data_IF_858948042516
#
_entry.id   IF_858948042516
#
_cell.length_a   1.000
_cell.length_b   1.000
_cell.length_c   1.000
_cell.angle_alpha   90.00
_cell.angle_beta   90.00
_cell.angle_gamma   90.00
#
_symmetry.space_group_name_H-M   'P 1'
#
loop_
_entity.id
_entity.type
_entity.pdbx_description
1 polymer ?
#
# COMPACT_ATOMS: atom_id res chain seq x y z
N UNK A 1 51.16 -30.18 14.61
CA UNK A 1 49.97 -30.46 14.42
C UNK A 1 49.31 -28.89 14.68
N UNK A 2 48.83 -28.30 13.60
CA UNK A 2 48.35 -26.53 14.56
C UNK A 2 46.99 -26.44 13.79
N UNK A 3 46.30 -26.38 14.91
CA UNK A 3 44.25 -26.04 14.81
C UNK A 3 44.36 -24.65 14.00
N UNK A 4 43.75 -24.52 12.82
CA UNK A 4 43.17 -23.63 12.15
C UNK A 4 41.56 -23.58 12.50
N UNK A 5 41.63 -22.35 13.44
CA UNK A 5 40.04 -21.95 14.08
C UNK A 5 40.12 -21.25 12.89
N UNK A 6 38.73 -21.51 12.01
CA UNK A 6 38.01 -20.78 10.78
C UNK A 6 37.05 -19.83 11.56
N UNK A 7 37.43 -18.36 12.03
CA UNK A 7 36.96 -17.27 11.75
C UNK A 7 35.74 -16.93 11.21
N UNK A 8 34.79 -17.39 11.05
CA UNK A 8 33.20 -17.00 10.65
C UNK A 8 33.24 -15.34 10.67
N UNK A 9 33.53 -15.26 9.92
CA UNK A 9 33.11 -13.11 9.29
C UNK A 9 31.57 -13.41 9.38
N UNK A 10 30.71 -12.94 10.29
CA UNK A 10 29.76 -11.97 9.83
C UNK A 10 29.81 -10.86 9.83
N UNK A 11 29.58 -10.85 8.27
CA UNK A 11 29.61 -9.73 7.24
C UNK A 11 28.32 -8.98 8.06
N UNK A 12 28.36 -8.08 8.65
CA UNK A 12 26.78 -7.20 8.80
C UNK A 12 27.24 -6.51 7.54
N UNK A 13 25.96 -7.10 6.66
CA UNK A 13 25.65 -6.04 5.51
C UNK A 13 25.12 -5.12 6.24
N UNK A 14 25.69 -3.65 6.09
CA UNK A 14 25.24 -2.06 6.27
C UNK A 14 24.54 -1.83 4.63
N UNK A 15 23.05 -2.23 4.87
CA UNK A 15 22.45 -1.59 3.77
C UNK A 15 22.15 -0.21 4.35
N UNK A 16 23.19 0.71 3.18
CA UNK A 16 22.76 1.98 3.18
C UNK A 16 21.70 2.25 2.45
N UNK A 17 20.07 2.31 3.00
CA UNK A 17 18.85 2.38 2.95
C UNK A 17 18.88 4.06 2.02
N UNK A 18 19.23 4.13 1.00
CA UNK A 18 18.64 5.24 0.13
C UNK A 18 17.39 5.34 0.55
N UNK A 19 17.36 7.04 0.72
CA UNK A 19 15.82 7.57 1.05
C UNK A 19 15.05 7.57 0.05
N UNK A 20 14.20 6.76 -0.01
CA UNK A 20 13.32 6.91 -1.28
C UNK A 20 13.25 5.70 -2.08
N UNK A 21 12.59 4.68 -1.82
CA UNK A 21 12.24 3.11 -2.23
C UNK A 21 13.37 2.01 -2.58
N UNK A 22 12.81 1.31 -1.64
CA UNK A 22 13.50 -0.10 -1.74
C UNK A 22 13.69 -1.12 -0.25
N UNK A 23 12.20 -0.89 0.19
CA UNK A 23 12.37 -1.73 1.63
C UNK A 23 12.23 -3.45 1.28
N UNK A 24 11.97 -3.67 0.16
CA UNK A 24 11.13 -5.12 -0.14
C UNK A 24 12.13 -6.40 -0.31
N UNK A 25 12.99 -6.02 -0.10
CA UNK A 25 14.12 -7.29 -0.47
C UNK A 25 14.50 -8.16 0.62
N UNK A 26 13.85 -8.06 1.74
CA UNK A 26 14.22 -8.80 2.65
C UNK A 26 13.10 -9.96 3.71
N UNK A 27 11.88 -9.61 2.82
CA UNK A 27 10.78 -10.68 3.16
C UNK A 27 10.81 -11.99 2.26
N UNK A 28 11.27 -11.88 1.64
CA UNK A 28 11.36 -12.91 0.45
C UNK A 28 12.00 -14.33 0.35
N UNK A 29 12.99 -14.26 1.19
CA UNK A 29 14.02 -14.95 1.43
C UNK A 29 14.08 -16.29 2.60
N UNK A 30 12.86 -15.66 3.72
CA UNK A 30 12.51 -16.31 5.03
C UNK A 30 11.46 -16.98 5.06
N UNK A 31 10.63 -16.86 4.05
CA UNK A 31 9.40 -17.71 4.21
C UNK A 31 9.89 -19.25 3.31
N UNK A 32 10.84 -19.85 1.92
CA UNK A 32 11.00 -21.29 1.78
C UNK A 32 12.29 -21.77 2.84
N UNK A 33 12.64 -20.96 3.92
CA UNK A 33 13.52 -21.95 4.61
C UNK A 33 12.69 -22.39 5.77
N UNK A 34 11.47 -21.82 6.02
CA UNK A 34 10.74 -22.45 7.38
C UNK A 34 9.51 -23.37 6.43
N UNK A 35 9.68 -23.88 5.11
CA UNK A 35 8.47 -24.34 4.73
C UNK A 35 9.33 -26.04 4.68
N UNK A 36 10.68 -26.03 4.61
CA UNK A 36 11.72 -26.93 4.74
C UNK A 36 11.78 -27.75 5.72
N UNK A 37 11.92 -27.95 6.78
CA UNK A 37 11.98 -27.99 8.43
C UNK A 37 10.79 -28.78 8.41
N UNK A 38 9.31 -28.79 7.94
CA UNK A 38 8.15 -29.22 8.84
C UNK A 38 8.10 -31.21 7.83
N UNK A 39 8.53 -31.71 7.03
CA UNK A 39 8.58 -33.06 6.57
C UNK A 39 8.97 -34.04 7.34
N UNK A 40 9.85 -34.02 8.02
CA UNK A 40 10.45 -34.89 8.49
C UNK A 40 10.87 -35.45 9.95
N UNK A 41 9.84 -35.86 10.73
CA UNK A 41 9.50 -36.27 12.18
C UNK A 41 7.86 -36.62 12.06
N UNK A 42 7.51 -37.88 11.08
CA UNK A 42 6.73 -38.93 11.48
C UNK A 42 6.79 -40.07 10.80
N UNK A 43 7.49 -41.13 10.99
CA UNK A 43 7.02 -42.74 10.86
C UNK A 43 8.00 -43.36 11.88
N UNK A 44 8.09 -44.25 13.05
CA UNK A 44 7.78 -45.44 13.07
C UNK A 44 6.72 -46.16 14.07
N UNK A 45 6.18 -46.90 13.26
CA UNK A 45 5.06 -47.80 14.14
C UNK A 45 5.86 -48.65 15.12
N UNK A 46 5.18 -49.03 15.92
CA UNK A 46 5.14 -50.22 16.61
C UNK A 46 3.92 -50.38 17.68
N UNK A 47 2.62 -51.40 17.06
CA UNK A 47 1.82 -52.21 18.21
C UNK A 47 2.08 -52.55 19.67
N UNK A 48 0.89 -52.49 20.02
CA UNK A 48 0.48 -53.04 21.48
C UNK A 48 -0.52 -52.87 22.47
N UNK A 49 -1.34 -53.43 22.41
CA UNK A 49 -3.03 -53.95 23.21
C UNK A 49 -2.75 -53.27 24.49
N UNK A 50 -3.50 -52.55 25.22
CA UNK A 50 -4.11 -52.93 26.54
C UNK A 50 -5.38 -52.09 26.64
N UNK A 51 -7.15 -52.34 26.64
CA UNK A 51 -7.92 -51.35 27.61
C UNK A 51 -7.14 -50.67 28.87
N UNK A 52 -7.48 -49.81 29.30
CA UNK A 52 -9.03 -49.32 30.11
C UNK A 52 -9.29 -47.51 29.79
N UNK A 53 -10.64 -47.71 30.35
CA UNK A 53 -11.30 -46.19 30.13
C UNK A 53 -10.53 -45.55 31.76
N UNK A 54 -10.50 -44.36 31.28
CA UNK A 54 -11.01 -43.56 32.37
C UNK A 54 -11.57 -42.41 31.66
N UNK A 55 -12.23 -41.45 32.99
CA UNK A 55 -12.93 -39.92 31.86
C UNK A 55 -11.84 -39.05 32.39
N UNK A 56 -11.87 -37.68 31.75
CA UNK A 56 -11.58 -36.70 32.10
C UNK A 56 -9.90 -36.14 31.68
N UNK A 57 -9.56 -36.28 30.26
CA UNK A 57 -8.39 -35.33 29.97
C UNK A 57 -9.23 -34.36 29.09
N UNK A 58 -9.18 -32.95 29.80
CA UNK A 58 -9.54 -31.51 29.08
C UNK A 58 -8.14 -31.80 28.18
N UNK A 59 -8.24 -31.89 26.86
CA UNK A 59 -7.30 -31.49 25.55
C UNK A 59 -7.20 -29.98 26.20
N UNK A 60 -5.79 -29.03 25.87
CA UNK A 60 -5.42 -27.82 26.07
C UNK A 60 -6.35 -27.46 24.71
N UNK A 61 -7.15 -26.60 23.98
CA UNK A 61 -7.16 -25.71 22.88
C UNK A 61 -5.58 -25.38 22.75
N UNK A 62 -4.82 -25.62 22.24
CA UNK A 62 -3.60 -25.09 21.70
C UNK A 62 -4.41 -23.95 20.44
N UNK A 63 -5.27 -22.89 20.94
CA UNK A 63 -5.51 -22.19 20.11
C UNK A 63 -4.13 -21.63 19.13
N UNK A 64 -3.91 -22.28 17.80
CA UNK A 64 -3.63 -21.80 16.87
C UNK A 64 -3.49 -20.46 16.36
N UNK A 65 -2.71 -19.49 17.18
CA UNK A 65 -3.26 -18.45 16.56
C UNK A 65 -2.62 -17.96 15.46
N UNK A 66 -3.61 -18.20 13.98
CA UNK A 66 -3.60 -17.71 13.17
C UNK A 66 -2.96 -16.50 12.63
N UNK A 67 -1.44 -16.40 12.67
CA UNK A 67 -0.76 -14.85 12.22
C UNK A 67 -1.75 -14.28 11.48
N UNK A 68 -2.21 -12.79 11.24
CA UNK A 68 -2.37 -12.25 10.08
C UNK A 68 -1.16 -11.50 9.22
N UNK A 69 -0.80 -11.70 8.45
CA UNK A 69 0.77 -11.55 7.55
C UNK A 69 0.58 -10.18 7.10
N UNK A 70 -0.49 -9.66 6.80
CA UNK A 70 -0.85 -7.95 6.86
C UNK A 70 -0.88 -7.47 7.99
N UNK A 71 -1.13 -7.67 8.86
CA UNK A 71 -0.81 -6.84 10.37
C UNK A 71 0.62 -7.19 10.97
N UNK A 72 0.89 -8.13 10.95
CA UNK A 72 2.64 -7.82 11.18
C UNK A 72 3.51 -7.42 9.97
N UNK A 73 2.35 -7.54 8.76
CA UNK A 73 3.96 -6.44 7.97
C UNK A 73 3.75 -5.42 8.52
N UNK A 74 2.45 -4.48 8.46
CA UNK A 74 2.37 -2.73 9.59
C UNK A 74 2.88 -2.82 10.24
N UNK A 75 3.05 -3.66 11.15
CA UNK A 75 3.51 -3.60 12.79
C UNK A 75 5.16 -3.92 12.67
N UNK A 76 5.45 -4.07 11.51
CA UNK A 76 7.09 -4.31 10.96
C UNK A 76 7.48 -2.66 10.34
N UNK A 77 6.61 -2.10 9.73
CA UNK A 77 6.83 -0.75 9.33
C UNK A 77 6.95 -0.17 10.45
N UNK A 78 5.87 0.18 11.12
CA UNK A 78 5.57 0.64 12.65
C UNK A 78 6.99 1.08 13.31
N UNK A 79 7.21 -0.12 13.69
CA UNK A 79 9.18 -0.34 14.39
C UNK A 79 9.72 0.18 13.79
N UNK A 80 9.75 -0.36 12.06
CA UNK A 80 10.70 0.13 11.47
C UNK A 80 11.67 1.63 11.29
N UNK A 81 10.23 2.36 10.98
CA UNK A 81 10.07 4.36 10.71
C UNK A 81 9.99 4.57 12.80
N UNK A 82 9.47 3.91 13.36
CA UNK A 82 9.38 4.36 15.01
C UNK A 82 8.55 4.98 14.96
N UNK A 83 7.12 5.02 14.24
CA UNK A 83 6.40 5.82 13.48
C UNK A 83 4.75 5.17 13.23
N UNK A 84 3.66 5.17 14.57
CA UNK A 84 3.08 4.17 15.00
C UNK A 84 1.80 4.69 13.68
N UNK A 85 1.86 5.90 12.85
CA UNK A 85 0.94 6.56 11.71
C UNK A 85 0.72 5.79 10.26
N UNK A 86 1.92 4.34 10.34
CA UNK A 86 1.89 3.48 9.00
C UNK A 86 -0.12 2.90 9.16
N UNK A 87 -0.09 3.20 8.30
CA UNK A 87 -1.85 2.98 7.76
C UNK A 87 -1.70 1.86 6.55
N UNK A 88 -1.10 1.73 5.90
CA UNK A 88 -0.55 0.82 4.30
C UNK A 88 0.27 1.07 3.72
N UNK A 89 0.40 -0.06 2.79
CA UNK A 89 1.17 0.08 1.30
C UNK A 89 0.79 0.25 0.42
N UNK A 90 0.82 1.01 -0.67
CA UNK A 90 0.35 1.69 -2.11
C UNK A 90 1.52 0.91 -2.70
N UNK A 91 1.03 0.25 -3.83
CA UNK A 91 1.52 0.22 -5.23
C UNK A 91 0.80 -0.16 -6.33
N UNK A 92 1.20 -0.30 -7.76
CA UNK A 92 1.49 -0.54 -8.83
C UNK A 92 1.83 -1.39 -9.39
N UNK A 93 1.01 -2.43 -9.83
CA UNK A 93 2.12 -3.82 -10.17
C UNK A 93 2.83 -3.54 -11.61
N UNK A 94 3.88 -3.98 -11.94
CA UNK A 94 4.60 -3.43 -12.49
C UNK A 94 5.36 -1.87 -13.03
N UNK A 95 5.17 -1.19 -12.06
CA UNK A 95 5.22 0.56 -11.78
C UNK A 95 6.86 0.14 -10.90
N UNK A 96 7.49 1.53 -10.54
CA UNK A 96 8.19 1.70 -9.51
C UNK A 96 7.47 2.54 -8.21
N UNK A 97 5.89 2.44 -8.25
CA UNK A 97 5.17 2.89 -7.56
C UNK A 97 4.66 1.60 -6.28
N UNK A 98 5.61 1.82 -5.11
CA UNK A 98 5.44 1.13 -4.01
C UNK A 98 5.88 1.82 -3.12
N UNK A 99 5.63 2.73 -2.01
CA UNK A 99 5.27 3.23 -1.37
C UNK A 99 4.32 2.80 0.49
N UNK A 100 5.23 2.72 1.48
CA UNK A 100 4.37 2.98 2.56
C UNK A 100 3.54 4.78 2.94
N UNK A 101 2.10 4.08 3.13
CA UNK A 101 1.28 5.22 3.50
C UNK A 101 1.32 5.20 4.94
N UNK A 102 1.19 6.94 5.34
CA UNK A 102 1.38 7.31 7.08
C UNK A 102 -0.05 7.82 6.40
N UNK A 103 -0.82 8.15 8.11
CA UNK A 103 -1.48 9.56 8.32
C UNK A 103 -1.88 10.08 9.32
N UNK A 104 -1.86 11.16 9.07
CA UNK A 104 -1.87 12.35 10.47
C UNK A 104 -2.86 12.61 10.95
N UNK A 105 -2.79 13.90 11.89
CA UNK A 105 -4.63 14.18 12.13
C UNK A 105 -5.06 15.28 11.01
N UNK A 106 -3.87 15.68 10.47
CA UNK A 106 -4.22 16.45 9.37
C UNK A 106 -3.94 16.31 7.51
N UNK A 107 -3.35 17.47 6.91
CA UNK A 107 -2.65 16.98 5.52
C UNK A 107 -1.90 17.94 5.45
N UNK A 108 -1.51 18.61 6.19
CA UNK A 108 -0.28 19.42 6.19
C UNK A 108 1.41 19.28 6.90
N UNK A 109 0.96 18.09 8.35
CA UNK A 109 2.34 17.57 8.04
C UNK A 109 3.20 16.87 7.19
N UNK A 110 2.77 15.65 6.42
CA UNK A 110 3.40 15.22 5.63
C UNK A 110 3.73 15.56 4.18
N UNK A 111 2.99 16.94 4.12
CA UNK A 111 3.58 17.31 2.99
C UNK A 111 5.15 17.84 3.20
N UNK A 112 5.49 18.36 4.57
CA UNK A 112 6.89 18.80 4.99
C UNK A 112 7.87 17.96 5.78
N UNK A 113 7.24 17.13 6.37
CA UNK A 113 7.92 15.57 6.82
C UNK A 113 8.16 14.63 6.56
N UNK A 114 9.13 13.86 6.52
CA UNK A 114 9.49 12.45 6.16
C UNK A 114 9.11 11.38 7.36
N UNK A 115 9.37 10.51 6.62
CA UNK A 115 8.84 8.97 7.66
C UNK A 115 9.11 8.95 8.92
N UNK A 116 10.38 9.66 9.76
CA UNK A 116 11.03 9.82 10.60
C UNK A 116 10.40 11.25 11.61
N UNK A 117 9.35 11.80 11.61
CA UNK A 117 9.23 12.94 11.90
C UNK A 117 9.96 14.09 11.68
N UNK A 118 10.81 14.12 10.57
CA UNK A 118 11.96 15.04 10.78
C UNK A 118 11.47 15.98 9.51
N UNK A 119 11.94 17.36 9.16
CA UNK A 119 11.42 18.54 8.12
C UNK A 119 12.01 18.08 7.11
N UNK A 120 11.59 17.62 5.81
CA UNK A 120 11.92 17.13 4.21
C UNK A 120 10.92 17.94 3.57
N UNK A 121 10.99 18.26 2.49
CA UNK A 121 10.37 18.94 1.47
C UNK A 121 9.96 17.46 0.64
N UNK A 122 10.58 16.69 0.48
CA UNK A 122 10.29 15.93 -0.25
C UNK A 122 8.96 15.40 0.33
N UNK A 123 8.29 15.70 1.56
CA UNK A 123 7.57 14.99 2.09
C UNK A 123 7.27 13.01 2.76
N UNK A 124 6.11 13.16 2.34
CA UNK A 124 5.43 11.44 2.78
C UNK A 124 4.67 11.48 1.71
N UNK A 125 4.34 9.79 1.46
CA UNK A 125 2.96 9.32 1.14
C UNK A 125 2.02 9.04 1.86
N UNK A 126 0.94 9.72 1.97
CA UNK A 126 0.18 9.84 2.91
C UNK A 126 -1.72 9.75 2.67
N UNK A 127 -2.12 9.25 3.71
CA UNK A 127 -3.45 9.35 3.30
C UNK A 127 -4.48 10.56 4.03
N UNK A 128 -5.50 10.90 3.24
CA UNK A 128 -6.23 11.91 3.73
C UNK A 128 -7.17 11.59 5.22
N UNK A 129 -6.28 12.61 6.05
CA UNK A 129 -6.72 12.22 7.52
C UNK A 129 -8.48 12.00 7.86
N UNK A 130 -9.24 12.03 6.93
CA UNK A 130 -10.53 12.33 6.83
C UNK A 130 -11.08 10.78 5.93
N UNK A 131 -10.11 10.24 5.42
CA UNK A 131 -10.01 8.82 4.80
C UNK A 131 -10.50 7.89 6.16
N UNK A 132 -11.17 6.77 6.04
CA UNK A 132 -10.74 5.51 6.62
C UNK A 132 -10.59 4.20 5.99
N UNK A 133 -9.41 3.53 5.69
CA UNK A 133 -9.46 2.18 5.27
C UNK A 133 -10.46 1.49 5.81
N UNK A 134 -10.67 0.55 4.74
CA UNK A 134 -12.18 -0.20 4.62
C UNK A 134 -12.96 0.09 5.56
N UNK A 135 -13.72 1.48 5.82
CA UNK A 135 -14.93 2.10 6.45
C UNK A 135 -15.52 3.61 5.85
N UNK A 136 -14.93 3.41 4.89
CA UNK A 136 -15.40 4.70 4.10
C UNK A 136 -15.37 4.43 2.54
N UNK A 137 -16.22 4.93 1.97
CA UNK A 137 -16.67 5.32 0.51
C UNK A 137 -14.98 5.77 -0.61
N UNK A 138 -14.37 6.49 0.09
CA UNK A 138 -13.45 7.32 -0.46
C UNK A 138 -12.71 7.32 -0.10
N UNK A 139 -11.01 6.40 -0.01
CA UNK A 139 -9.90 6.98 0.30
C UNK A 139 -8.96 8.17 -0.55
N UNK A 140 -8.46 9.02 -0.26
CA UNK A 140 -7.44 10.21 -0.97
C UNK A 140 -6.08 9.67 -0.30
N UNK A 141 -5.30 9.22 -1.55
CA UNK A 141 -3.42 9.54 -0.61
C UNK A 141 -2.73 10.39 -1.83
N UNK A 142 -2.09 11.04 -0.95
CA UNK A 142 -1.53 12.62 -1.95
C UNK A 142 -0.12 11.36 -1.48
N UNK A 143 0.88 12.24 -2.66
CA UNK A 143 2.21 11.85 -2.59
C UNK A 143 2.88 13.40 -3.13
N UNK A 144 4.02 13.60 -3.35
CA UNK A 144 4.76 14.69 -4.12
C UNK A 144 5.39 13.89 -5.14
N UNK A 145 5.09 14.97 -6.53
CA UNK A 145 5.78 14.94 -7.49
C UNK A 145 7.26 15.70 -7.43
N UNK A 146 8.11 15.18 -8.07
CA UNK A 146 9.43 16.16 -8.09
C UNK A 146 9.74 16.41 -9.78
N UNK A 147 10.48 17.09 -9.79
CA UNK A 147 11.12 18.00 -11.41
C UNK A 147 12.74 17.43 -11.32
N UNK A 148 13.07 16.53 -10.49
CA UNK A 148 14.50 16.54 -10.81
C UNK A 148 14.91 14.71 -10.77
N UNK A 149 16.02 15.03 -11.84
CA UNK A 149 16.96 13.55 -11.88
C UNK A 149 17.77 13.52 -10.45
N UNK A 150 17.50 14.13 -9.32
CA UNK A 150 18.12 13.50 -8.20
C UNK A 150 17.33 13.36 -7.13
N UNK A 151 16.04 13.48 -7.40
CA UNK A 151 14.88 13.14 -6.27
C UNK A 151 13.92 12.56 -6.62
N UNK A 152 13.89 11.08 -6.69
CA UNK A 152 13.03 10.10 -6.84
C UNK A 152 12.04 10.12 -5.65
N UNK A 153 10.79 10.70 -5.80
CA UNK A 153 9.62 11.18 -5.21
C UNK A 153 9.03 9.61 -5.97
N UNK A 154 7.86 8.46 -4.97
CA UNK A 154 6.85 7.67 -5.42
C UNK A 154 6.05 8.00 -6.72
N UNK A 155 5.27 9.43 -6.40
CA UNK A 155 4.37 9.59 -6.99
C UNK A 155 4.79 10.20 -8.17
N UNK A 156 6.08 10.70 -8.65
CA UNK A 156 6.77 11.03 -10.15
C UNK A 156 5.92 10.43 -11.09
N UNK A 157 5.75 8.78 -11.02
CA UNK A 157 5.79 8.08 -12.07
C UNK A 157 4.19 8.13 -12.30
N UNK A 158 3.42 8.99 -11.45
CA UNK A 158 2.01 9.24 -11.93
C UNK A 158 1.81 9.59 -13.14
N UNK A 159 2.90 10.45 -13.26
CA UNK A 159 2.94 11.23 -14.58
C UNK A 159 2.69 10.48 -16.04
N UNK A 160 2.89 9.19 -15.75
CA UNK A 160 3.15 8.42 -17.13
C UNK A 160 1.72 7.90 -17.27
N UNK A 161 0.67 8.00 -16.68
CA UNK A 161 -0.51 8.17 -16.78
C UNK A 161 -1.32 8.91 -17.72
N UNK A 162 -0.35 10.43 -18.12
CA UNK A 162 -0.62 11.18 -19.26
C UNK A 162 -0.70 10.52 -20.82
N UNK A 163 0.05 9.22 -20.51
CA UNK A 163 -0.15 8.05 -22.04
C UNK A 163 -1.29 7.06 -21.43
N UNK A 164 -2.03 7.09 -22.44
CA UNK A 164 -2.96 5.97 -22.44
C UNK A 164 -2.12 4.77 -22.62
N UNK A 165 -1.13 4.27 -23.57
CA UNK A 165 -0.08 3.23 -23.44
C UNK A 165 0.02 2.64 -22.13
N UNK A 166 0.68 3.32 -21.08
CA UNK A 166 1.10 3.41 -19.81
C UNK A 166 -0.09 2.72 -19.16
N UNK A 167 -1.83 3.28 -19.37
CA UNK A 167 -2.85 3.22 -18.33
C UNK A 167 -3.03 1.68 -19.07
N UNK A 168 -2.88 1.62 -20.10
CA UNK A 168 -3.34 0.06 -20.58
C UNK A 168 -2.67 -1.39 -19.61
N UNK A 169 -1.30 -0.80 -19.79
CA UNK A 169 -0.55 -1.88 -19.03
C UNK A 169 -0.68 -2.04 -17.47
N UNK A 170 -1.24 -0.88 -16.51
CA UNK A 170 -1.21 -0.52 -15.18
C UNK A 170 -2.65 0.20 -14.52
N UNK A 171 -3.45 -0.96 -15.07
CA UNK A 171 -4.98 -0.41 -14.85
C UNK A 171 -5.09 -0.59 -13.57
N UNK A 172 -4.60 -1.37 -12.44
CA UNK A 172 -4.77 -1.35 -10.90
C UNK A 172 -3.49 -1.09 -10.04
N UNK A 173 -4.49 -0.32 -9.40
CA UNK A 173 -4.03 -0.07 -7.79
C UNK A 173 -4.04 -0.98 -6.54
N UNK A 174 -3.29 -1.59 -6.20
CA UNK A 174 -2.91 -2.17 -4.88
C UNK A 174 -2.63 -1.27 -3.24
N UNK A 175 -3.88 -1.60 -2.46
CA UNK A 175 -3.93 -0.82 -1.17
C UNK A 175 -3.75 -1.84 0.18
N UNK A 176 -2.62 -2.24 0.66
CA UNK A 176 -2.12 -3.48 1.35
C UNK A 176 -2.64 -2.60 2.69
N UNK A 177 -3.61 -2.97 3.57
CA UNK A 177 -3.53 -2.54 5.56
C UNK A 177 -3.87 -3.87 6.05
N UNK A 178 -3.67 -3.40 7.72
CA UNK A 178 -3.86 -4.78 8.63
C UNK A 178 -4.47 -5.63 8.40
N UNK A 179 -5.52 -5.69 7.70
CA UNK A 179 -6.47 -6.51 7.45
C UNK A 179 -6.32 -7.48 6.11
N UNK A 180 -5.66 -6.57 5.03
CA UNK A 180 -5.70 -7.34 3.87
C UNK A 180 -5.12 -6.66 2.80
N UNK A 181 -5.88 -6.77 1.69
CA UNK A 181 -5.12 -5.94 0.21
C UNK A 181 -6.47 -5.95 -0.41
N UNK A 182 -6.82 -4.53 -0.55
CA UNK A 182 -7.65 -3.49 -1.53
C UNK A 182 -6.94 -3.92 -3.19
N UNK A 183 -7.84 -4.36 -3.70
CA UNK A 183 -7.29 -4.24 -5.42
C UNK A 183 -8.33 -3.05 -5.76
N UNK A 184 -7.92 -2.27 -6.65
CA UNK A 184 -8.64 -0.84 -7.33
C UNK A 184 -8.23 -1.21 -8.84
N UNK A 185 -9.58 -1.16 -9.48
CA UNK A 185 -9.67 -1.07 -10.58
C UNK A 185 -9.20 0.66 -11.26
N UNK A 186 -8.68 1.30 -11.72
CA UNK A 186 -8.40 2.62 -12.44
C UNK A 186 -9.34 2.80 -13.49
N UNK A 187 -10.53 4.14 -13.23
CA UNK A 187 -11.31 4.29 -14.09
C UNK A 187 -10.88 5.96 -14.40
N UNK A 188 -10.54 6.36 -14.15
CA UNK A 188 -10.19 7.90 -14.80
C UNK A 188 -9.07 8.22 -13.83
N UNK A 189 -8.61 9.23 -15.34
CA UNK A 189 -7.20 10.00 -15.17
C UNK A 189 -7.26 11.02 -15.85
N UNK A 190 -7.48 12.45 -14.97
CA UNK A 190 -7.12 14.07 -15.02
C UNK A 190 -6.57 14.58 -14.84
N UNK A 191 -6.23 15.98 -15.07
CA UNK A 191 -6.05 17.06 -14.46
C UNK A 191 -6.57 17.89 -13.79
N UNK A 192 -6.89 17.80 -12.34
CA UNK A 192 -7.59 19.18 -11.60
C UNK A 192 -6.95 20.48 -11.62
N UNK A 193 -7.73 21.19 -11.67
CA UNK A 193 -6.98 22.92 -11.61
C UNK A 193 -7.65 24.04 -11.11
N UNK A 194 -8.99 24.03 -10.58
CA UNK A 194 -10.18 24.77 -10.27
C UNK A 194 -10.86 24.61 -9.13
N UNK A 195 -11.75 22.97 -9.44
CA UNK A 195 -12.51 22.80 -9.11
C UNK A 195 -12.20 21.43 -8.08
N UNK A 196 -11.95 21.51 -6.55
CA UNK A 196 -11.42 20.01 -5.23
C UNK A 196 -12.26 19.64 -5.21
N UNK A 197 -13.29 19.96 -5.98
CA UNK A 197 -14.73 18.73 -5.69
C UNK A 197 -14.24 17.34 -5.28
N UNK A 198 -12.95 16.78 -5.96
CA UNK A 198 -12.91 15.39 -5.90
C UNK A 198 -12.64 15.43 -4.08
N UNK A 199 -11.86 16.43 -3.24
CA UNK A 199 -11.50 16.40 -1.89
C UNK A 199 -13.24 16.19 -0.94
N UNK A 200 -14.50 16.11 -1.14
CA UNK A 200 -15.65 16.01 -0.55
C UNK A 200 -15.75 14.43 -0.17
N UNK A 201 -16.08 14.48 0.91
CA UNK A 201 -15.67 13.05 1.78
C UNK A 201 -17.25 13.04 1.88
N UNK A 202 -18.35 13.72 2.04
CA UNK A 202 -19.34 13.59 2.94
C UNK A 202 -20.43 13.73 1.70
N UNK A 203 -21.45 12.71 1.68
CA UNK A 203 -22.88 12.86 0.70
C UNK A 203 -23.72 12.42 1.54
N UNK A 204 -25.06 13.11 0.88
CA UNK A 204 -26.30 13.36 1.74
C UNK A 204 -27.17 11.76 1.71
N UNK A 205 -26.79 11.38 0.04
CA UNK A 205 -27.47 9.99 -0.31
C UNK A 205 -26.52 9.17 -0.78
N UNK A 206 -26.86 7.57 -1.31
CA UNK A 206 -26.48 7.08 -2.59
C UNK A 206 -26.34 7.31 -4.07
N UNK A 207 -27.57 8.80 -4.59
CA UNK A 207 -27.84 9.44 -5.35
C UNK A 207 -26.48 10.40 -5.51
N UNK A 208 -26.51 11.37 -4.46
CA UNK A 208 -25.39 12.37 -4.64
C UNK A 208 -23.93 12.09 -4.45
N UNK A 209 -23.81 10.54 -4.04
CA UNK A 209 -22.39 9.53 -4.32
C UNK A 209 -22.35 9.36 -5.70
N UNK A 210 -23.18 8.91 -6.51
CA UNK A 210 -22.92 7.90 -7.68
C UNK A 210 -22.92 9.34 -8.69
N UNK A 211 -23.51 10.58 -8.67
CA UNK A 211 -22.68 11.37 -9.05
C UNK A 211 -21.73 12.45 -8.97
N UNK A 212 -21.31 11.89 -7.84
CA UNK A 212 -19.79 12.22 -7.82
C UNK A 212 -18.74 11.58 -8.23
N UNK A 213 -19.53 10.24 -8.76
CA UNK A 213 -18.68 9.11 -9.14
C UNK A 213 -18.90 9.06 -10.28
N UNK A 214 -20.03 9.69 -11.03
CA UNK A 214 -20.11 9.87 -12.56
C UNK A 214 -19.34 11.19 -13.38
N UNK A 215 -19.25 12.43 -12.01
CA UNK A 215 -18.52 13.40 -11.92
C UNK A 215 -17.36 13.39 -12.18
N UNK A 216 -16.81 12.42 -11.39
CA UNK A 216 -15.11 11.77 -11.59
C UNK A 216 -14.54 10.95 -13.15
N UNK A 217 -15.82 10.26 -13.23
CA UNK A 217 -15.14 9.70 -14.67
C UNK A 217 -15.06 10.24 -15.90
N UNK A 218 -16.06 11.30 -16.01
CA UNK A 218 -16.65 12.28 -17.24
C UNK A 218 -14.99 12.92 -17.08
N UNK A 219 -14.47 13.64 -15.74
CA UNK A 219 -13.68 14.07 -15.95
C UNK A 219 -12.20 13.22 -16.99
N UNK A 220 -12.25 12.22 -16.97
CA UNK A 220 -11.34 11.73 -17.64
C UNK A 220 -10.75 11.93 -18.69
N UNK A 221 -9.36 12.23 -19.05
CA UNK A 221 -8.36 12.27 -20.40
C UNK A 221 -8.93 11.67 -21.40
N UNK A 222 -9.29 9.87 -21.20
CA UNK A 222 -9.64 9.13 -22.04
C UNK A 222 -10.16 8.12 -21.61
N UNK A 223 -10.69 7.40 -22.21
CA UNK A 223 -11.96 6.44 -22.00
C UNK A 223 -11.16 5.04 -21.50
N UNK A 224 -11.58 4.46 -20.53
CA UNK A 224 -11.21 3.41 -19.81
C UNK A 224 -12.15 1.99 -20.12
N UNK A 225 -13.39 2.20 -20.12
CA UNK A 225 -14.47 1.40 -20.18
C UNK A 225 -14.56 0.54 -18.95
N UNK A 226 -14.42 1.30 -17.85
CA UNK A 226 -14.94 0.37 -16.51
C UNK A 226 -15.96 1.38 -15.93
N UNK A 227 -16.76 0.65 -15.68
CA UNK A 227 -17.92 0.91 -15.27
C UNK A 227 -18.15 1.03 -13.96
N UNK A 228 -18.97 2.22 -13.49
CA UNK A 228 -18.94 2.77 -12.16
C UNK A 228 -20.70 2.72 -11.65
N UNK A 229 -21.09 2.19 -10.71
CA UNK A 229 -22.09 2.62 -9.57
C UNK A 229 -21.91 2.93 -8.65
N UNK A 230 -23.64 2.83 -7.86
CA UNK A 230 -23.47 3.82 -6.56
C UNK A 230 -22.77 2.57 -4.92
N UNK A 231 -22.77 1.63 -5.50
CA UNK A 231 -21.64 0.89 -4.07
C UNK A 231 -19.81 0.93 -4.56
N UNK A 232 -19.92 1.51 -5.45
CA UNK A 232 -18.63 1.75 -5.38
C UNK A 232 -17.57 2.34 -4.19
N UNK A 233 -16.80 1.74 -3.98
CA UNK A 233 -15.38 2.75 -3.22
C UNK A 233 -14.18 2.99 -3.74
N UNK A 234 -13.74 4.29 -3.75
CA UNK A 234 -12.93 4.92 -4.08
C UNK A 234 -11.62 4.86 -3.90
N UNK A 235 -10.51 4.70 -4.90
CA UNK A 235 -9.23 5.12 -3.88
C UNK A 235 -8.69 6.16 -5.03
N UNK A 236 -8.23 7.42 -4.86
CA UNK A 236 -7.97 8.65 -5.57
C UNK A 236 -6.31 8.78 -5.12
N UNK A 237 -4.98 9.20 -6.22
CA UNK A 237 -4.05 9.10 -5.95
C UNK A 237 -3.96 10.56 -6.35
N UNK A 238 -3.54 11.42 -6.04
CA UNK A 238 -3.33 13.07 -6.08
C UNK A 238 -1.70 13.13 -6.01
N UNK A 239 -1.32 13.68 -6.92
CA UNK A 239 0.19 14.51 -6.89
C UNK A 239 0.11 15.73 -7.59
N UNK A 240 1.30 16.61 -7.94
CA UNK A 240 1.05 18.08 -8.63
C UNK A 240 1.54 17.12 -9.95
N UNK A 241 0.86 17.73 -10.84
CA UNK A 241 0.89 17.74 -12.70
C UNK A 241 2.36 19.10 -12.93
N UNK A 242 3.10 18.84 -13.47
CA UNK A 242 4.00 19.35 -14.22
C UNK A 242 3.83 19.14 -15.58
N UNK A 243 2.64 18.92 -16.44
CA UNK A 243 2.31 18.63 -17.87
C UNK A 243 1.91 19.99 -18.10
N UNK A 244 3.00 20.63 -19.14
CA UNK A 244 3.14 21.44 -19.89
C UNK A 244 1.90 22.70 -20.60
N UNK A 245 0.80 21.19 -21.11
CA UNK A 245 -0.39 21.62 -21.44
C UNK A 245 -1.65 22.44 -20.11
N UNK A 246 -0.94 22.46 -19.15
CA UNK A 246 -1.58 23.19 -17.83
C UNK A 246 -0.66 24.22 -17.35
N UNK A 247 0.35 24.65 -18.18
CA UNK A 247 1.64 25.42 -17.42
C UNK A 247 0.43 26.49 -17.20
N UNK A 248 -0.40 27.42 -17.55
CA UNK A 248 -1.37 28.45 -17.04
C UNK A 248 -2.05 28.47 -16.08
N UNK A 249 -1.92 27.40 -15.28
CA UNK A 249 -2.30 27.39 -14.09
C UNK A 249 -1.38 27.01 -13.06
N UNK A 250 -1.89 27.93 -11.59
CA UNK A 250 -1.37 27.64 -10.53
C UNK A 250 -0.87 26.41 -9.70
N UNK A 251 -2.50 25.82 -9.59
CA UNK A 251 -2.73 24.86 -8.98
C UNK A 251 -3.09 23.88 -9.79
N UNK A 252 -2.45 22.66 -9.97
CA UNK A 252 -3.09 21.95 -11.10
C UNK A 252 -2.35 19.99 -10.06
N UNK A 253 -3.27 19.74 -10.08
CA UNK A 253 -3.17 18.12 -9.80
C UNK A 253 -3.39 17.29 -10.73
N UNK A 254 -2.76 16.41 -11.01
CA UNK A 254 -3.18 15.02 -11.65
C UNK A 254 -3.58 14.51 -10.39
N UNK A 255 -4.58 13.31 -11.09
CA UNK A 255 -5.49 12.71 -10.14
C UNK A 255 -5.53 11.23 -10.81
N UNK A 256 -5.27 9.84 -9.84
CA UNK A 256 -5.29 8.42 -10.43
C UNK A 256 -6.62 7.95 -9.93
N UNK A 257 -7.91 7.81 -10.63
CA UNK A 257 -9.07 7.70 -9.89
C UNK A 257 -9.13 6.29 -10.02
N UNK A 258 -9.51 5.22 -9.12
CA UNK A 258 -9.58 3.82 -9.15
C UNK A 258 -10.81 3.65 -8.40
N UNK A 259 -11.59 2.53 -8.32
CA UNK A 259 -12.76 1.63 -7.54
C UNK A 259 -12.17 0.17 -7.22
N UNK A 260 -12.37 0.12 -6.16
CA UNK A 260 -12.64 -1.37 -5.44
C UNK A 260 -13.24 -2.38 -6.20
N UNK A 261 -12.20 -3.21 -6.48
CA UNK A 261 -12.93 -4.73 -7.01
C UNK A 261 -12.97 -5.79 -6.56
N UNK A 262 -11.77 -5.83 -5.73
CA UNK A 262 -11.91 -7.29 -4.72
C UNK A 262 -10.69 -6.71 -3.48
N UNK A 263 -10.85 -7.38 -2.51
CA UNK A 263 -10.59 -7.10 -0.97
C UNK A 263 -10.12 -8.54 -0.13
N UNK A 264 -8.78 -8.79 -0.21
CA UNK A 264 -8.34 -10.56 0.48
C UNK A 264 -7.45 -10.33 1.69
#
# INVERSE_FOLDING_TARGET
MKQIIGRILIGALAVSIPVGGSIFYFASKNDEQKKNEIVDKDTKTDDKDKDKKDDNVKHPSTGVKVSNPHKEKIELFKQSYNNDEVVGVISIPNSSINAVVFQHEDNDYYLEHNVFGGTALEGTVYLDYRSKVNSGRKNIVYGHNGDSDKLYLPFSELEAYYDKAYYDEHQYVLFEDEDGVGTYQIFSVYVETSDLSYMYMNFKSDSSWFEHVQYLKNKSMYETNVDVDETDELLILQTCSHNENFAKYKDKYLLVVAKRVNYE
#
